data_IF_475711767923
#
_entry.id   IF_475711767923
#
_cell.length_a   1.000
_cell.length_b   1.000
_cell.length_c   1.000
_cell.angle_alpha   90.00
_cell.angle_beta   90.00
_cell.angle_gamma   90.00
#
_symmetry.space_group_name_H-M   'P 1'
#
loop_
_entity.id
_entity.type
_entity.pdbx_description
1 polymer ?
#
# COMPACT_ATOMS: atom_id res chain seq x y z
N UNK A 1 -12.30 0.02 -2.42
CA UNK A 1 -11.47 -0.56 -1.51
C UNK A 1 -10.88 -1.64 -1.34
N UNK A 2 -11.67 -3.13 -1.97
CA UNK A 2 -11.62 -3.90 -2.48
C UNK A 2 -10.39 -3.94 -3.55
N UNK A 3 -10.93 -3.16 -5.01
CA UNK A 3 -10.16 -3.05 -6.39
C UNK A 3 -8.98 -2.37 -5.98
N UNK A 4 -8.71 -2.03 -5.19
CA UNK A 4 -7.54 -0.93 -5.03
C UNK A 4 -6.20 -1.72 -3.76
N UNK A 5 -6.97 -2.80 -3.15
CA UNK A 5 -6.18 -3.81 -2.45
C UNK A 5 -5.53 -4.98 -3.16
N UNK A 6 -7.14 -5.21 -3.98
CA UNK A 6 -6.29 -6.19 -5.31
C UNK A 6 -5.28 -5.75 -6.15
N UNK A 7 -5.32 -4.52 -6.51
CA UNK A 7 -4.42 -4.01 -7.57
C UNK A 7 -2.95 -3.78 -6.95
N UNK A 8 -3.24 -3.80 -5.83
CA UNK A 8 -2.10 -3.32 -4.53
C UNK A 8 -1.13 -4.76 -4.48
N UNK A 9 -2.14 -5.93 -3.96
CA UNK A 9 -1.82 -7.10 -4.06
C UNK A 9 -1.04 -7.79 -5.03
N UNK A 10 -1.90 -7.39 -6.26
CA UNK A 10 -1.59 -8.23 -7.73
C UNK A 10 0.45 -7.39 -7.93
N UNK A 11 0.89 -5.98 -7.40
CA UNK A 11 2.16 -5.98 -7.82
C UNK A 11 3.20 -6.79 -6.60
N UNK A 12 2.74 -7.10 -5.57
CA UNK A 12 3.01 -8.02 -4.17
C UNK A 12 3.54 -9.52 -5.43
N UNK A 13 2.48 -10.06 -5.19
CA UNK A 13 2.53 -10.82 -5.99
C UNK A 13 3.25 -11.59 -7.76
N UNK A 14 3.29 -10.17 -8.59
CA UNK A 14 4.17 -9.87 -9.75
C UNK A 14 5.77 -10.01 -9.20
N UNK A 15 5.85 -8.89 -8.06
CA UNK A 15 7.16 -9.36 -7.82
C UNK A 15 7.86 -10.54 -7.47
N UNK A 16 7.04 -11.25 -6.12
CA UNK A 16 7.39 -12.58 -6.42
C UNK A 16 7.36 -13.54 -7.01
N UNK A 17 6.48 -13.08 -8.53
CA UNK A 17 6.68 -14.20 -9.21
C UNK A 17 7.73 -14.03 -10.35
N UNK A 18 8.34 -12.29 -10.54
CA UNK A 18 9.47 -12.20 -10.72
C UNK A 18 10.90 -13.02 -10.35
N UNK A 19 10.44 -12.81 -8.96
CA UNK A 19 12.22 -13.31 -8.48
C UNK A 19 12.24 -14.65 -8.23
N UNK A 20 10.79 -15.51 -8.34
CA UNK A 20 10.95 -16.95 -8.14
C UNK A 20 11.44 -17.62 -9.51
N UNK A 21 11.09 -16.65 -10.87
CA UNK A 21 11.49 -16.77 -12.23
C UNK A 21 13.10 -16.64 -12.71
N UNK A 22 13.30 -15.83 -11.94
CA UNK A 22 14.90 -15.20 -11.98
C UNK A 22 15.18 -14.98 -10.19
N UNK A 23 15.79 -15.99 -9.80
CA UNK A 23 16.39 -16.20 -8.56
C UNK A 23 17.48 -15.42 -8.50
N UNK A 24 18.18 -14.83 -9.07
CA UNK A 24 19.80 -14.26 -9.51
C UNK A 24 19.68 -13.04 -9.69
N UNK A 25 18.15 -12.14 -9.82
CA UNK A 25 17.75 -10.82 -10.44
C UNK A 25 17.96 -10.01 -9.11
N UNK A 26 18.97 -8.97 -9.80
CA UNK A 26 19.23 -7.97 -8.86
C UNK A 26 18.39 -6.59 -8.29
N UNK A 27 18.15 -6.21 -7.40
CA UNK A 27 17.32 -4.91 -6.83
C UNK A 27 17.52 -4.09 -7.89
N UNK A 28 18.51 -3.84 -8.77
CA UNK A 28 18.81 -3.05 -9.85
C UNK A 28 17.81 -3.22 -11.37
N UNK A 29 18.24 -4.34 -11.50
CA UNK A 29 17.33 -5.26 -12.70
C UNK A 29 15.51 -5.50 -12.51
N UNK A 30 14.96 -5.34 -11.07
CA UNK A 30 14.12 -5.60 -10.99
C UNK A 30 13.71 -4.03 -10.56
N UNK A 31 13.75 -3.30 -10.47
CA UNK A 31 13.34 -2.32 -10.81
C UNK A 31 13.32 -1.76 -12.24
N UNK A 32 14.86 -1.72 -12.51
CA UNK A 32 14.12 -1.09 -14.03
C UNK A 32 12.57 -1.67 -14.82
N UNK A 33 12.45 -3.27 -14.97
CA UNK A 33 11.22 -3.66 -15.11
C UNK A 33 10.05 -2.55 -15.04
N UNK A 34 10.14 -1.47 -13.63
CA UNK A 34 8.82 -1.08 -13.02
C UNK A 34 9.15 0.16 -13.58
N UNK A 35 10.12 0.71 -14.40
CA UNK A 35 10.53 1.95 -14.63
C UNK A 35 9.98 2.72 -15.85
N UNK A 36 8.90 3.82 -15.91
CA UNK A 36 8.20 4.63 -16.53
C UNK A 36 6.43 4.02 -16.16
N UNK A 37 6.58 2.80 -15.28
CA UNK A 37 4.83 2.62 -14.36
C UNK A 37 4.59 3.55 -13.75
N UNK A 38 3.47 3.14 -13.42
CA UNK A 38 2.13 3.88 -12.34
C UNK A 38 3.07 3.33 -10.50
N UNK A 39 4.07 2.16 -10.83
CA UNK A 39 4.28 1.85 -9.36
C UNK A 39 6.26 2.08 -8.95
N UNK A 40 6.80 2.85 -10.44
CA UNK A 40 8.07 2.69 -10.39
C UNK A 40 8.61 3.74 -8.89
N UNK A 41 7.62 4.41 -8.48
CA UNK A 41 7.93 5.46 -6.76
C UNK A 41 7.90 4.15 -5.89
N UNK A 42 6.93 3.44 -5.77
CA UNK A 42 6.45 2.64 -4.99
C UNK A 42 7.88 1.63 -4.55
N UNK A 43 8.45 0.91 -5.71
CA UNK A 43 9.20 0.34 -5.46
C UNK A 43 10.91 0.78 -4.92
N UNK A 44 10.81 2.08 -6.09
CA UNK A 44 12.11 2.68 -5.50
C UNK A 44 11.96 3.34 -4.06
N UNK A 45 11.24 3.35 -3.30
CA UNK A 45 10.87 3.28 -1.75
C UNK A 45 11.08 1.90 -0.89
N UNK A 46 10.57 0.70 -1.89
CA UNK A 46 10.72 -0.20 -1.17
C UNK A 46 12.39 -0.54 -1.30
N UNK A 47 13.18 -0.19 -2.09
CA UNK A 47 14.31 -0.93 -2.35
C UNK A 47 15.41 0.75 -1.81
N UNK A 48 14.63 1.71 -1.27
CA UNK A 48 15.81 2.33 -0.66
C UNK A 48 15.80 1.99 0.89
N UNK A 49 14.80 0.63 1.53
CA UNK A 49 14.96 0.29 2.90
C UNK A 49 16.32 -0.12 3.18
N UNK A 50 17.31 0.00 4.13
CA UNK A 50 17.92 -0.34 4.72
C UNK A 50 17.85 -1.94 5.23
N UNK A 51 18.48 -2.85 4.89
CA UNK A 51 18.15 -3.96 5.29
C UNK A 51 19.51 -4.81 6.26
N UNK A 52 19.32 -4.89 7.39
CA UNK A 52 20.18 -5.15 9.02
C UNK A 52 19.48 -6.89 8.67
N UNK A 53 21.30 -7.47 8.29
CA UNK A 53 20.89 -8.86 7.80
C UNK A 53 20.18 -9.92 9.51
N UNK A 54 20.62 -9.20 10.70
CA UNK A 54 20.39 -10.32 11.79
C UNK A 54 19.11 -10.87 12.17
N UNK A 55 18.14 -10.04 11.08
CA UNK A 55 16.45 -10.18 11.88
C UNK A 55 15.28 -10.19 10.66
N UNK A 56 15.63 -11.38 10.06
CA UNK A 56 14.61 -12.05 9.15
C UNK A 56 13.26 -11.79 9.49
N UNK A 57 12.77 -12.21 10.57
CA UNK A 57 11.24 -12.39 11.44
C UNK A 57 11.08 -10.98 11.96
N UNK A 58 11.88 -9.76 11.62
CA UNK A 58 11.78 -8.35 12.44
C UNK A 58 11.48 -7.70 10.87
N UNK A 59 12.06 -8.25 9.99
CA UNK A 59 12.08 -7.46 8.42
C UNK A 59 10.83 -7.51 7.94
N UNK A 60 9.89 -8.89 7.78
CA UNK A 60 8.01 -9.06 7.60
C UNK A 60 7.87 -7.95 8.38
N UNK A 61 7.80 -8.21 9.59
CA UNK A 61 7.08 -7.67 10.68
C UNK A 61 7.26 -5.59 9.90
N UNK A 62 8.37 -5.21 9.63
CA UNK A 62 8.84 -3.48 9.28
C UNK A 62 8.03 -4.14 8.03
N UNK A 63 8.24 -4.35 7.29
CA UNK A 63 7.40 -4.22 5.83
C UNK A 63 6.09 -4.30 5.72
N UNK A 64 5.48 -5.07 7.08
CA UNK A 64 3.84 -5.32 7.21
C UNK A 64 3.48 -4.03 8.22
N UNK A 65 4.51 -3.54 8.98
CA UNK A 65 4.60 -2.04 9.79
C UNK A 65 4.35 -0.95 8.65
N UNK A 66 4.55 -0.79 7.80
CA UNK A 66 4.91 0.28 7.17
C UNK A 66 3.94 -0.08 5.42
N UNK A 67 3.51 -1.13 5.18
CA UNK A 67 2.40 -1.54 4.81
C UNK A 67 1.12 -0.97 5.31
N UNK A 68 1.14 -1.32 6.79
CA UNK A 68 -0.11 -0.82 7.66
C UNK A 68 -0.34 0.54 8.09
N UNK A 69 1.51 1.28 7.98
CA UNK A 69 1.49 3.06 8.16
C UNK A 69 0.82 3.83 7.25
N UNK A 70 1.15 2.95 5.55
CA UNK A 70 0.57 3.62 4.47
C UNK A 70 -0.89 3.48 3.90
N UNK A 71 -1.17 2.14 4.39
CA UNK A 71 -2.79 1.77 4.07
C UNK A 71 -3.63 2.66 5.53
N UNK A 72 -3.15 3.03 6.61
CA UNK A 72 -3.53 3.97 7.34
C UNK A 72 -3.70 5.38 7.19
N UNK A 73 -2.01 6.22 6.84
CA UNK A 73 -2.60 7.48 6.15
C UNK A 73 -3.05 7.17 4.75
N UNK A 74 -4.17 6.61 3.91
CA UNK A 74 -4.53 6.74 2.59
C UNK A 74 -6.46 6.45 3.47
N UNK A 75 -6.62 5.73 4.39
CA UNK A 75 -7.62 5.78 5.16
C UNK A 75 -8.26 7.01 5.54
N UNK A 76 -7.01 7.82 6.10
CA UNK A 76 -7.10 8.57 6.58
C UNK A 76 -7.56 9.80 6.14
N UNK A 77 -6.48 9.82 4.77
CA UNK A 77 -6.89 10.73 3.48
C UNK A 77 -8.48 10.68 3.17
N UNK A 78 -8.99 9.53 2.79
CA UNK A 78 -9.85 9.38 2.36
C UNK A 78 -11.22 9.94 3.27
N UNK A 79 -11.26 9.87 4.40
CA UNK A 79 -12.06 10.08 5.53
C UNK A 79 -12.21 11.73 5.64
N UNK A 80 -10.63 12.42 5.78
CA UNK A 80 -10.62 13.88 5.91
C UNK A 80 -11.24 14.34 4.18
N UNK A 81 -11.21 13.87 3.18
CA UNK A 81 -11.71 14.23 2.17
C UNK A 81 -13.23 13.96 1.98
N UNK A 82 -13.63 12.98 2.56
CA UNK A 82 -14.99 12.77 2.61
C UNK A 82 -15.81 14.18 3.79
N UNK A 83 -15.03 14.22 4.88
CA UNK A 83 -16.25 14.90 5.97
C UNK A 83 -15.38 16.24 5.09
N UNK A 84 -14.98 16.79 4.28
CA UNK A 84 -14.84 18.43 3.87
C UNK A 84 -15.56 18.07 2.81
N UNK A 85 -15.92 16.96 2.13
CA UNK A 85 -17.04 17.32 1.38
C UNK A 85 -18.56 17.44 1.58
N UNK A 86 -18.55 16.44 2.91
CA UNK A 86 -20.05 16.85 3.54
C UNK A 86 -20.33 18.06 4.14
N UNK A 87 -19.32 19.17 3.97
CA UNK A 87 -19.52 20.09 4.26
C UNK A 87 -19.82 21.09 3.07
N UNK A 88 -19.83 20.95 2.24
CA UNK A 88 -19.88 21.44 0.70
C UNK A 88 -21.47 20.84 0.34
N UNK A 89 -21.25 19.60 0.54
CA UNK A 89 -22.89 19.44 -0.21
C UNK A 89 -23.35 17.87 0.83
N UNK A 90 -24.57 17.51 0.63
CA UNK A 90 -24.82 16.44 0.70
C UNK A 90 -24.21 14.94 0.35
N UNK A 91 -24.02 14.34 0.97
CA UNK A 91 -22.49 13.04 1.02
C UNK A 91 -24.12 11.97 0.00
N UNK A 92 -23.85 11.27 -0.65
CA UNK A 92 -24.66 9.61 -1.41
C UNK A 92 -24.52 9.26 -0.35
N UNK A 93 -25.57 8.34 -0.36
CA UNK A 93 -25.95 7.35 0.90
C UNK A 93 -24.70 6.02 0.42
N UNK A 94 -23.96 5.75 -0.48
CA UNK A 94 -22.66 4.96 -0.80
C UNK A 94 -21.81 5.49 0.37
N UNK A 95 -21.47 7.07 -0.22
CA UNK A 95 -20.27 7.91 0.37
C UNK A 95 -20.43 7.51 1.56
N UNK A 96 -21.87 7.88 2.49
CA UNK A 96 -21.89 7.83 3.34
C UNK A 96 -21.80 6.39 4.28
N UNK A 97 -22.22 5.05 3.71
CA UNK A 97 -21.69 4.10 4.09
C UNK A 97 -20.28 3.99 3.90
N UNK A 98 -19.45 3.95 2.99
CA UNK A 98 -17.65 4.33 2.86
C UNK A 98 -17.60 4.85 3.58
N UNK A 99 -17.89 5.65 4.32
CA UNK A 99 -17.30 6.67 5.74
C UNK A 99 -17.04 5.87 6.99
N UNK A 100 -18.50 5.49 7.01
CA UNK A 100 -18.85 4.33 8.44
C UNK A 100 -17.54 3.59 7.92
N UNK A 101 -17.60 3.05 7.04
CA UNK A 101 -16.35 1.75 6.93
C UNK A 101 -15.40 2.08 6.97
N UNK A 102 -14.78 2.87 6.48
CA UNK A 102 -13.50 3.40 6.81
C UNK A 102 -13.00 3.92 7.93
N UNK A 103 -13.88 4.56 8.68
CA UNK A 103 -13.75 4.93 10.17
C UNK A 103 -13.86 3.90 10.94
N UNK A 104 -14.60 2.67 10.63
CA UNK A 104 -14.34 1.23 11.30
C UNK A 104 -13.17 0.38 11.39
N UNK A 105 -12.67 0.69 9.74
CA UNK A 105 -11.01 -0.10 9.38
C UNK A 105 -10.13 0.35 10.22
N UNK A 106 -10.32 2.12 10.32
CA UNK A 106 -9.48 2.58 11.18
C UNK A 106 -9.44 2.29 11.97
N UNK A 107 -10.13 2.59 13.21
CA UNK A 107 -10.31 1.54 14.50
C UNK A 107 -9.72 0.43 14.88
N UNK A 108 -9.74 -0.47 14.11
CA UNK A 108 -9.21 -1.73 13.69
C UNK A 108 -7.78 -1.83 13.55
N UNK A 109 -7.01 -0.34 12.79
CA UNK A 109 -6.03 -0.53 12.65
C UNK A 109 -4.97 0.00 13.58
N UNK A 110 -5.92 0.88 14.23
CA UNK A 110 -5.16 1.74 15.41
C UNK A 110 -4.60 0.51 16.62
#
# INVERSE_FOLDING_TARGET
LNEYADEKAGIVLDVLSKISAKPDITTGALLEQYRGTVYERIMNLLAAVQMDDSLENVKISSMLSFIKLYLTEAVEAKIAWLRREATRRNLTDEELALSTLLEQKLRNLK
#
